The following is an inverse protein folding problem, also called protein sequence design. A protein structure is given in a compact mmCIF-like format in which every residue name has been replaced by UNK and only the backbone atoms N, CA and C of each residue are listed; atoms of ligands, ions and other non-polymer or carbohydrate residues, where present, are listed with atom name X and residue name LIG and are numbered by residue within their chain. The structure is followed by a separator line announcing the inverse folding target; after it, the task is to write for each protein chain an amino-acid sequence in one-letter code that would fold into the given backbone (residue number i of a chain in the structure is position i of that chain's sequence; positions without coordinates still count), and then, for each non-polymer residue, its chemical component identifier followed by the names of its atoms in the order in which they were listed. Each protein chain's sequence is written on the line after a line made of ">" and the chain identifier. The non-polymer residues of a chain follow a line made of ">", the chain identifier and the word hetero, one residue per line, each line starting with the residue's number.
data_IF_932460965594
#
_entry.id   IF_932460965594
#
_cell.length_a   1.000
_cell.length_b   1.000
_cell.length_c   1.000
_cell.angle_alpha   90.00
_cell.angle_beta   90.00
_cell.angle_gamma   90.00
#
_symmetry.space_group_name_H-M   'P 1'
#
loop_
_entity.id
_entity.type
_entity.pdbx_description
1 polymer ?
#
# COMPACT_ATOMS: atom_id res chain seq x y z
N UNK A 1 -1.92 -20.84 -13.65
CA UNK A 1 -2.63 -20.96 -12.40
C UNK A 1 -2.35 -19.46 -12.58
N UNK A 2 -3.31 -18.75 -12.01
CA UNK A 2 -2.99 -16.90 -11.71
C UNK A 2 -2.29 -16.63 -10.46
N UNK A 3 -1.22 -16.19 -10.31
CA UNK A 3 -0.30 -15.86 -9.40
C UNK A 3 -1.76 -14.86 -9.04
N UNK A 4 -2.02 -15.32 -7.69
CA UNK A 4 -2.93 -14.61 -7.06
C UNK A 4 -2.10 -13.11 -6.35
N UNK A 5 -2.61 -11.89 -7.08
CA UNK A 5 -2.20 -10.82 -6.84
C UNK A 5 -2.35 -10.37 -5.71
N UNK A 6 -0.76 -10.81 -4.82
CA UNK A 6 -0.63 -10.27 -3.10
C UNK A 6 -0.39 -8.80 -2.82
N UNK A 7 -1.35 -8.07 -2.42
CA UNK A 7 -0.87 -6.93 -1.90
C UNK A 7 -0.25 -6.73 -0.40
N UNK A 8 0.84 -5.69 -0.45
CA UNK A 8 1.19 -5.22 0.86
C UNK A 8 1.07 -4.02 1.40
N UNK A 9 0.47 -3.36 2.52
CA UNK A 9 0.67 -2.63 2.89
C UNK A 9 1.89 -1.93 3.32
N UNK A 10 2.82 -1.53 3.23
CA UNK A 10 4.38 -0.78 3.77
C UNK A 10 3.94 0.21 4.44
N UNK A 11 4.38 0.36 5.75
CA UNK A 11 4.50 1.05 6.45
C UNK A 11 5.28 1.93 6.85
N UNK A 12 5.57 2.58 6.51
CA UNK A 12 6.94 3.59 6.10
C UNK A 12 6.91 5.06 7.63
N UNK A 13 8.20 5.51 7.86
CA UNK A 13 7.92 6.47 8.79
C UNK A 13 7.02 7.89 8.69
N UNK A 14 7.11 8.03 7.22
CA UNK A 14 6.34 8.92 6.47
C UNK A 14 5.20 8.74 5.44
N UNK A 15 5.09 7.53 5.55
CA UNK A 15 4.10 7.71 5.27
C UNK A 15 3.55 6.66 4.33
N UNK A 16 2.58 5.84 3.97
CA UNK A 16 1.43 4.41 3.34
C UNK A 16 2.25 3.89 1.92
N UNK A 17 2.72 2.76 1.36
CA UNK A 17 2.82 2.43 0.40
C UNK A 17 1.90 1.11 0.27
N UNK A 18 1.19 1.07 -0.73
CA UNK A 18 0.54 -0.36 -1.16
C UNK A 18 1.78 -0.85 -2.34
N UNK A 19 2.59 -2.07 -2.46
CA UNK A 19 2.95 -2.75 -3.20
C UNK A 19 2.34 -4.44 -3.42
N UNK A 20 3.01 -4.46 -4.33
CA UNK A 20 2.75 -5.64 -4.87
C UNK A 20 4.01 -6.48 -5.11
N UNK A 21 3.69 -7.56 -3.84
CA UNK A 21 5.07 -8.32 -3.58
C UNK A 21 4.67 -9.40 -3.49
N UNK A 22 6.38 -10.67 -3.60
CA UNK A 22 5.83 -11.74 -3.14
C UNK A 22 5.77 -12.22 -1.71
N UNK A 23 5.46 -11.65 -1.41
CA UNK A 23 5.41 -11.40 0.72
C UNK A 23 6.72 -12.12 1.45
N UNK A 24 7.70 -11.95 0.84
CA UNK A 24 9.40 -11.84 1.63
C UNK A 24 9.75 -10.31 2.18
N UNK A 25 9.05 -10.32 3.28
CA UNK A 25 9.10 -9.02 4.39
C UNK A 25 10.56 -8.36 4.14
N UNK A 26 11.79 -9.06 4.18
CA UNK A 26 13.14 -8.78 4.49
C UNK A 26 13.48 -7.93 3.17
N UNK A 27 12.91 -8.30 2.01
CA UNK A 27 13.00 -7.30 0.56
C UNK A 27 12.62 -6.14 0.87
N UNK A 28 11.25 -6.37 1.74
CA UNK A 28 10.70 -4.90 1.89
C UNK A 28 11.67 -3.94 2.88
N UNK A 29 12.03 -4.56 3.87
CA UNK A 29 13.40 -3.43 4.66
C UNK A 29 14.50 -3.34 4.29
N UNK A 30 14.99 -3.64 3.08
CA UNK A 30 16.23 -3.54 2.14
C UNK A 30 15.88 -2.61 1.43
N UNK A 31 14.82 -2.54 0.72
CA UNK A 31 14.02 -1.46 -0.62
C UNK A 31 13.65 0.03 0.35
N UNK A 32 12.79 0.07 1.36
CA UNK A 32 12.84 1.13 2.13
C UNK A 32 13.53 1.58 3.63
N UNK A 33 14.12 2.17 3.44
CA UNK A 33 15.21 2.33 4.78
C UNK A 33 14.59 3.17 5.64
N UNK A 34 13.39 3.70 6.02
CA UNK A 34 12.50 3.77 6.67
C UNK A 34 11.41 3.22 7.25
N UNK A 35 11.14 2.00 6.53
CA UNK A 35 10.58 0.66 7.11
C UNK A 35 10.31 0.64 8.54
N UNK A 36 8.83 0.62 8.60
CA UNK A 36 8.47 0.52 10.21
C UNK A 36 7.46 -1.27 9.95
N UNK A 37 6.53 -1.47 9.49
CA UNK A 37 6.25 -2.72 9.10
C UNK A 37 5.65 -3.05 7.28
N UNK A 38 5.02 -3.82 7.72
CA UNK A 38 4.08 -4.44 6.64
C UNK A 38 3.15 -5.14 6.54
N UNK A 39 1.85 -4.94 6.19
CA UNK A 39 0.60 -5.87 6.54
C UNK A 39 0.49 -6.41 5.08
N UNK A 40 -0.11 -8.03 5.66
CA UNK A 40 -0.18 -8.56 4.22
C UNK A 40 0.42 -10.35 4.03
N UNK A 41 -0.05 -10.75 3.40
CA UNK A 41 -0.13 -10.54 1.98
C UNK A 41 -1.68 -10.27 1.94
N UNK A 42 -2.56 -9.34 1.13
CA UNK A 42 -3.37 -8.93 0.69
C UNK A 42 -3.87 -8.89 -0.40
N UNK A 43 -5.63 -9.13 -0.73
CA UNK A 43 -6.02 -9.00 -2.42
C UNK A 43 -6.87 -7.47 -2.24
N UNK A 44 -6.48 -6.50 -3.18
CA UNK A 44 -6.90 -5.17 -3.47
C UNK A 44 -8.32 -4.73 -2.39
N UNK A 45 -9.36 -6.04 -2.31
CA UNK A 45 -10.69 -5.58 -1.71
C UNK A 45 -9.92 -5.68 -0.11
N UNK A 46 -9.00 -6.67 0.10
CA UNK A 46 -8.55 -6.83 1.77
C UNK A 46 -7.91 -5.65 2.21
N UNK A 47 -6.79 -5.24 1.57
CA UNK A 47 -6.38 -4.19 0.83
C UNK A 47 -7.00 -2.74 1.72
N UNK A 48 -7.90 -2.36 0.84
CA UNK A 48 -8.48 -1.72 0.91
C UNK A 48 -9.47 -1.28 2.24
N UNK A 49 -9.85 -2.47 2.68
CA UNK A 49 -10.30 -2.69 3.64
C UNK A 49 -9.87 -2.45 5.30
N UNK A 50 -8.34 -3.03 5.21
CA UNK A 50 -7.56 -2.38 5.89
C UNK A 50 -7.40 -1.14 6.24
N UNK A 51 -7.01 -0.71 4.75
CA UNK A 51 -6.72 0.81 5.11
C UNK A 51 -8.20 1.45 5.60
N UNK A 52 -9.04 1.74 5.00
CA UNK A 52 -10.42 1.91 5.46
C UNK A 52 -10.76 1.26 7.67
N UNK A 53 -10.39 0.57 7.97
CA UNK A 53 -10.20 0.27 9.19
C UNK A 53 -9.13 1.00 9.99
N UNK A 54 -7.91 0.86 9.40
CA UNK A 54 -6.45 1.70 10.30
C UNK A 54 -5.91 2.88 10.15
N UNK A 55 -6.51 3.56 8.72
CA UNK A 55 -5.95 4.51 8.00
C UNK A 55 -7.69 5.61 7.48
N UNK A 56 -8.85 5.80 8.24
CA UNK A 56 -10.28 6.21 7.24
C UNK A 56 -9.73 7.23 6.66
N UNK A 57 -8.89 8.31 7.09
CA UNK A 57 -8.34 9.35 6.07
C UNK A 57 -7.77 9.09 4.83
N UNK A 58 -6.92 8.48 5.25
CA UNK A 58 -6.30 7.88 3.90
C UNK A 58 -7.19 7.41 2.94
N UNK A 59 -7.96 6.60 3.30
CA UNK A 59 -8.45 5.81 2.74
C UNK A 59 -9.89 6.68 1.97
N UNK A 60 -10.64 7.64 2.06
CA UNK A 60 -11.32 8.60 1.33
C UNK A 60 -10.56 9.35 0.58
N UNK A 61 -8.95 9.11 0.28
CA UNK A 61 -8.80 10.16 -0.45
C UNK A 61 -7.98 9.17 -1.64
N UNK A 62 -7.42 7.92 -1.13
CA UNK A 62 -7.03 7.00 -1.76
C UNK A 62 -7.94 5.87 -2.27
N UNK A 63 -9.19 5.46 -1.98
CA UNK A 63 -10.10 4.40 -2.56
C UNK A 63 -9.92 3.93 -4.25
N UNK A 64 -9.96 4.99 -4.64
CA UNK A 64 -10.32 4.84 -6.02
C UNK A 64 -8.77 4.63 -6.60
N UNK A 65 -7.91 5.35 -5.80
CA UNK A 65 -5.84 4.96 -6.44
C UNK A 65 -5.89 3.63 -6.36
N UNK A 66 -6.05 2.82 -5.46
CA UNK A 66 -6.08 1.58 -4.51
C UNK A 66 -6.53 0.58 -5.33
N UNK A 67 -8.19 0.97 -6.21
CA UNK A 67 -8.71 -0.06 -7.41
C UNK A 67 -8.26 0.42 -8.55
N UNK A 68 -7.63 1.59 -9.09
CA UNK A 68 -7.01 1.88 -10.24
C UNK A 68 -5.79 0.95 -10.32
N UNK A 69 -5.07 0.75 -8.73
CA UNK A 69 -3.58 -0.14 -9.08
C UNK A 69 -3.82 -1.43 -9.05
N UNK A 70 -4.84 -1.90 -8.75
CA UNK A 70 -5.00 -3.45 -8.51
C UNK A 70 -5.42 -3.91 -10.51
N UNK A 71 -6.04 -3.11 -11.03
CA UNK A 71 -5.71 -2.95 -12.26
C UNK A 71 -5.04 -2.62 -13.16
N UNK A 72 -3.76 -2.46 -12.54
CA UNK A 72 -2.28 -1.91 -13.20
C UNK A 72 -1.80 -2.67 -13.05
N UNK A 73 -0.44 -2.49 -14.13
CA UNK A 73 0.89 -3.34 -13.90
C UNK A 73 1.80 -2.97 -13.14
N UNK A 74 1.56 -1.60 -12.47
CA UNK A 74 2.21 -1.05 -11.71
C UNK A 74 2.82 -2.10 -9.85
N UNK A 75 4.10 -1.39 -9.66
CA UNK A 75 4.11 -2.72 -8.65
C UNK A 75 3.93 -1.57 -7.30
N UNK A 76 3.94 -0.53 -7.59
CA UNK A 76 3.93 0.53 -5.85
C UNK A 76 3.03 1.66 -6.28
N UNK A 77 1.92 1.86 -5.36
CA UNK A 77 1.29 2.97 -5.35
C UNK A 77 1.39 3.69 -3.70
N UNK A 78 1.75 5.29 -3.95
CA UNK A 78 1.73 6.23 -2.68
C UNK A 78 0.31 6.46 -2.18
N UNK A 79 0.64 5.92 -0.90
CA UNK A 79 -1.27 6.28 0.16
C UNK A 79 -1.03 7.08 0.88
N UNK A 80 -0.02 8.21 0.16
CA UNK A 80 -0.31 9.48 1.25
C UNK A 80 -1.05 10.60 1.32
N UNK A 81 -1.91 10.83 2.35
CA UNK A 81 -2.72 12.18 1.69
C UNK A 81 -1.98 13.16 1.15
N UNK A 82 -2.28 13.46 0.10
CA UNK A 82 -2.16 14.47 -0.60
C UNK A 82 -2.65 15.92 0.49
N UNK A 83 -1.57 16.06 1.80
CA UNK A 83 -1.44 17.19 2.14
C UNK A 83 -0.81 18.17 1.90
N UNK A 84 -0.97 19.10 1.00
CA UNK A 84 -0.43 20.28 0.80
C UNK A 84 1.12 19.92 0.42
N UNK A 85 1.71 20.21 -0.70
CA UNK A 85 3.05 21.15 -0.81
C UNK A 85 2.54 22.67 -0.14
N UNK A 86 4.12 23.33 -0.06
CA UNK A 86 3.96 24.01 1.57
C UNK A 86 3.22 25.29 0.60
N UNK A 87 3.09 26.63 2.14
CA UNK A 87 2.78 27.71 1.92
C UNK A 87 2.04 28.80 0.56
#
# INVERSE_FOLDING_TARGET
>A
MADREHFHIVILRDGLRLVRHDGHWRRLQERYRDYMASLGPFTADEALEMIRSEWPDVAAVCAKAVQDFAASLADELSLEPRESGPV
#
